data_IF_387411621143
#
_entry.id   IF_387411621143
#
_cell.length_a   1.000
_cell.length_b   1.000
_cell.length_c   1.000
_cell.angle_alpha   90.00
_cell.angle_beta   90.00
_cell.angle_gamma   90.00
#
_symmetry.space_group_name_H-M   'P 1'
#
loop_
_entity.id
_entity.type
_entity.pdbx_description
1 polymer ?
2 non-polymer ?
3 water ?
#
# COMPACT_ATOMS: atom_id res chain seq x y z
N UNK A 10 -12.34 -6.37 19.85
CA UNK A 10 -11.73 -5.07 19.61
C UNK A 10 -12.58 -4.16 18.70
N UNK A 11 -13.85 -4.54 18.48
CA UNK A 11 -14.70 -3.86 17.52
C UNK A 11 -15.96 -3.32 18.16
N UNK A 12 -16.33 -2.11 17.77
CA UNK A 12 -17.56 -1.47 18.20
C UNK A 12 -18.72 -1.87 17.29
N UNK A 13 -19.85 -2.21 17.90
CA UNK A 13 -21.05 -2.58 17.14
C UNK A 13 -21.88 -1.33 16.88
N UNK A 14 -22.20 -1.10 15.61
CA UNK A 14 -22.92 0.10 15.18
C UNK A 14 -24.34 -0.30 14.82
N UNK A 15 -25.30 0.51 15.25
CA UNK A 15 -26.67 0.15 14.94
C UNK A 15 -26.99 0.55 13.49
N UNK A 16 -27.74 -0.26 12.75
CA UNK A 16 -27.99 0.07 11.34
C UNK A 16 -28.64 1.42 11.12
N UNK A 17 -29.49 1.90 12.03
CA UNK A 17 -30.14 3.19 11.83
C UNK A 17 -29.13 4.35 11.84
N UNK A 18 -27.92 4.13 12.33
CA UNK A 18 -26.89 5.16 12.33
C UNK A 18 -26.09 5.19 11.03
N UNK A 19 -26.39 4.32 10.07
CA UNK A 19 -25.59 4.15 8.88
C UNK A 19 -26.46 4.42 7.66
N UNK A 20 -25.92 5.21 6.72
CA UNK A 20 -26.57 5.49 5.45
C UNK A 20 -25.58 5.16 4.34
N UNK A 21 -25.94 4.22 3.47
CA UNK A 21 -25.18 3.96 2.26
C UNK A 21 -25.65 4.89 1.16
N UNK A 22 -24.70 5.39 0.37
CA UNK A 22 -25.04 6.30 -0.71
C UNK A 22 -24.57 5.77 -2.06
N UNK A 23 -23.30 5.91 -2.39
CA UNK A 23 -22.80 5.44 -3.67
C UNK A 23 -21.98 4.16 -3.50
N UNK A 24 -22.08 3.28 -4.49
CA UNK A 24 -21.17 2.15 -4.58
C UNK A 24 -19.81 2.66 -5.02
N UNK A 25 -18.75 2.21 -4.34
CA UNK A 25 -17.39 2.57 -4.68
C UNK A 25 -16.51 1.36 -4.96
N UNK A 26 -17.08 0.16 -4.96
CA UNK A 26 -16.30 -1.03 -5.26
C UNK A 26 -17.06 -2.29 -4.89
N UNK A 27 -16.38 -3.42 -4.98
CA UNK A 27 -16.95 -4.71 -4.68
C UNK A 27 -16.07 -5.50 -3.72
N UNK A 28 -16.69 -6.36 -2.93
CA UNK A 28 -16.00 -7.26 -2.04
C UNK A 28 -16.17 -8.72 -2.43
N UNK A 29 -15.78 -9.61 -1.51
CA UNK A 29 -15.89 -11.04 -1.75
C UNK A 29 -17.32 -11.44 -2.08
N UNK A 30 -18.27 -11.08 -1.20
CA UNK A 30 -19.68 -11.38 -1.39
C UNK A 30 -20.49 -10.18 -0.90
N UNK A 31 -20.30 -9.06 -1.59
CA UNK A 31 -20.99 -7.84 -1.24
C UNK A 31 -20.36 -6.67 -1.97
N UNK A 32 -20.99 -5.51 -1.79
CA UNK A 32 -20.52 -4.27 -2.38
C UNK A 32 -19.78 -3.45 -1.34
N UNK A 33 -19.03 -2.46 -1.81
CA UNK A 33 -18.38 -1.47 -0.96
C UNK A 33 -18.98 -0.12 -1.28
N UNK A 34 -19.40 0.61 -0.26
CA UNK A 34 -20.13 1.85 -0.42
C UNK A 34 -19.40 3.00 0.25
N UNK A 35 -19.64 4.20 -0.27
CA UNK A 35 -19.45 5.41 0.50
C UNK A 35 -20.75 5.72 1.22
N UNK A 36 -20.65 6.20 2.45
CA UNK A 36 -21.84 6.41 3.24
C UNK A 36 -21.59 7.45 4.30
N UNK A 37 -22.52 7.51 5.24
CA UNK A 37 -22.45 8.46 6.35
C UNK A 37 -22.79 7.74 7.64
N UNK A 38 -22.07 8.09 8.70
CA UNK A 38 -22.26 7.50 10.02
C UNK A 38 -22.62 8.61 11.00
N UNK A 39 -23.74 8.47 11.69
CA UNK A 39 -24.12 9.39 12.75
C UNK A 39 -23.36 9.05 14.03
N UNK A 46 -22.67 14.18 10.57
CA UNK A 46 -22.51 12.85 9.99
C UNK A 46 -21.15 12.71 9.32
N UNK A 47 -20.30 11.85 9.86
CA UNK A 47 -18.95 11.70 9.32
C UNK A 47 -18.99 10.72 8.16
N UNK A 48 -18.30 11.01 7.06
CA UNK A 48 -18.29 10.09 5.92
C UNK A 48 -17.54 8.82 6.27
N UNK A 49 -18.00 7.70 5.68
CA UNK A 49 -17.44 6.39 5.97
C UNK A 49 -17.42 5.54 4.70
N UNK A 50 -16.57 4.51 4.71
CA UNK A 50 -16.61 3.45 3.72
C UNK A 50 -17.21 2.21 4.37
N UNK A 51 -18.03 1.48 3.61
CA UNK A 51 -18.85 0.38 4.13
C UNK A 51 -18.69 -0.84 3.24
N UNK A 52 -18.20 -1.94 3.82
CA UNK A 52 -18.09 -3.23 3.13
C UNK A 52 -19.20 -4.13 3.66
N UNK A 53 -20.02 -4.66 2.76
CA UNK A 53 -21.17 -5.47 3.18
C UNK A 53 -20.97 -6.93 2.81
N UNK A 54 -21.65 -7.79 3.55
CA UNK A 54 -21.72 -9.22 3.28
C UNK A 54 -23.18 -9.55 3.02
N UNK A 55 -23.49 -9.97 1.80
CA UNK A 55 -24.87 -10.07 1.35
C UNK A 55 -25.42 -11.48 1.51
N UNK A 56 -26.75 -11.56 1.55
CA UNK A 56 -27.44 -12.79 1.92
C UNK A 56 -27.02 -13.94 1.01
N UNK A 57 -27.04 -15.14 1.58
CA UNK A 57 -26.53 -16.30 0.90
C UNK A 57 -25.05 -16.51 1.06
N UNK A 58 -24.36 -15.62 1.78
CA UNK A 58 -22.95 -15.83 2.07
C UNK A 58 -22.76 -17.19 2.74
N UNK A 59 -21.59 -17.77 2.52
CA UNK A 59 -21.26 -19.08 3.06
C UNK A 59 -20.70 -18.95 4.48
N UNK A 60 -20.55 -20.10 5.12
CA UNK A 60 -19.90 -20.15 6.42
C UNK A 60 -18.48 -19.60 6.34
N UNK A 61 -17.72 -20.03 5.33
CA UNK A 61 -16.35 -19.53 5.18
C UNK A 61 -16.33 -18.02 4.98
N UNK A 62 -17.25 -17.51 4.16
CA UNK A 62 -17.29 -16.07 3.92
C UNK A 62 -17.60 -15.31 5.21
N UNK A 63 -18.53 -15.83 6.01
CA UNK A 63 -18.82 -15.18 7.29
C UNK A 63 -17.60 -15.20 8.21
N UNK A 64 -16.92 -16.34 8.29
CA UNK A 64 -15.72 -16.43 9.13
C UNK A 64 -14.66 -15.44 8.64
N UNK A 65 -14.44 -15.38 7.32
CA UNK A 65 -13.47 -14.44 6.79
C UNK A 65 -13.89 -13.00 7.05
N UNK A 66 -15.18 -12.70 6.85
CA UNK A 66 -15.68 -11.33 7.00
C UNK A 66 -15.54 -10.86 8.44
N UNK A 67 -16.11 -11.60 9.40
CA UNK A 67 -15.97 -11.22 10.80
C UNK A 67 -14.52 -11.30 11.26
N UNK A 68 -13.76 -12.25 10.74
CA UNK A 68 -12.34 -12.31 11.07
C UNK A 68 -11.60 -11.06 10.62
N UNK A 69 -11.93 -10.54 9.44
CA UNK A 69 -11.33 -9.30 8.97
C UNK A 69 -11.68 -8.16 9.92
N UNK A 70 -12.96 -8.07 10.30
CA UNK A 70 -13.38 -7.06 11.26
C UNK A 70 -12.59 -7.18 12.56
N UNK A 71 -12.37 -8.41 13.01
CA UNK A 71 -11.67 -8.61 14.27
C UNK A 71 -10.24 -8.08 14.26
N UNK A 72 -9.48 -8.42 13.22
CA UNK A 72 -8.09 -7.95 13.19
C UNK A 72 -8.07 -6.43 12.99
N UNK A 73 -8.98 -5.91 12.17
CA UNK A 73 -9.01 -4.46 11.95
C UNK A 73 -9.25 -3.70 13.24
N UNK A 74 -10.20 -4.17 14.07
CA UNK A 74 -10.48 -3.48 15.32
C UNK A 74 -9.31 -3.48 16.27
N UNK A 75 -8.40 -4.44 16.12
CA UNK A 75 -7.19 -4.53 16.93
C UNK A 75 -6.20 -3.43 16.60
N UNK A 76 -6.20 -2.95 15.36
CA UNK A 76 -5.17 -2.01 14.90
C UNK A 76 -5.49 -0.59 15.36
N UNK A 77 -4.51 0.06 15.97
CA UNK A 77 -4.62 1.47 16.38
C UNK A 77 -3.30 2.13 16.01
N UNK A 78 -3.22 2.64 14.77
CA UNK A 78 -1.98 3.24 14.30
C UNK A 78 -2.30 4.31 13.28
N UNK A 79 -1.49 5.37 13.30
CA UNK A 79 -1.68 6.53 12.42
C UNK A 79 -1.68 6.16 10.94
N UNK A 80 -0.99 5.09 10.56
CA UNK A 80 -0.80 4.72 9.16
C UNK A 80 -1.47 3.38 8.84
N UNK A 81 -2.50 3.02 9.58
CA UNK A 81 -3.37 1.89 9.28
C UNK A 81 -4.80 2.41 9.27
N UNK A 82 -5.57 1.99 8.27
CA UNK A 82 -6.95 2.44 8.15
C UNK A 82 -7.70 2.13 9.44
N UNK A 83 -8.50 3.09 9.90
CA UNK A 83 -9.18 2.99 11.19
C UNK A 83 -10.57 2.38 11.04
N UNK A 84 -10.86 1.37 11.86
CA UNK A 84 -12.19 0.80 11.91
C UNK A 84 -13.09 1.66 12.78
N UNK A 85 -14.23 2.07 12.23
CA UNK A 85 -15.24 2.74 13.04
C UNK A 85 -16.10 1.74 13.79
N UNK A 86 -16.47 0.64 13.13
CA UNK A 86 -17.28 -0.35 13.79
C UNK A 86 -17.76 -1.40 12.82
N UNK A 87 -18.67 -2.23 13.32
CA UNK A 87 -19.17 -3.37 12.57
C UNK A 87 -20.66 -3.49 12.83
N UNK A 88 -21.38 -4.00 11.84
CA UNK A 88 -22.74 -4.46 12.03
C UNK A 88 -22.72 -5.98 11.89
N UNK A 89 -22.83 -6.67 13.01
CA UNK A 89 -22.90 -8.12 13.04
C UNK A 89 -24.25 -8.68 13.50
N UNK A 90 -25.01 -7.90 14.29
CA UNK A 90 -26.27 -8.38 14.83
C UNK A 90 -27.44 -8.20 13.87
N UNK A 91 -27.22 -7.60 12.70
CA UNK A 91 -28.28 -7.44 11.72
C UNK A 91 -27.73 -7.76 10.34
N UNK A 92 -28.65 -7.96 9.39
CA UNK A 92 -28.33 -8.24 7.99
C UNK A 92 -28.75 -7.07 7.12
N UNK A 93 -27.93 -6.66 6.14
CA UNK A 93 -26.60 -7.19 5.83
C UNK A 93 -25.54 -6.78 6.85
N UNK A 94 -24.57 -7.65 7.08
CA UNK A 94 -23.47 -7.34 7.97
C UNK A 94 -22.52 -6.37 7.28
N UNK A 95 -21.82 -5.57 8.08
CA UNK A 95 -21.05 -4.45 7.56
C UNK A 95 -19.75 -4.26 8.33
N UNK A 96 -18.71 -3.87 7.58
CA UNK A 96 -17.45 -3.37 8.12
C UNK A 96 -17.36 -1.91 7.72
N UNK A 97 -17.20 -1.02 8.70
CA UNK A 97 -17.28 0.42 8.47
C UNK A 97 -15.97 1.06 8.90
N UNK A 98 -15.33 1.78 7.98
CA UNK A 98 -14.08 2.47 8.26
C UNK A 98 -14.22 3.97 8.01
N UNK A 99 -13.22 4.70 8.49
CA UNK A 99 -13.08 6.09 8.06
C UNK A 99 -13.06 6.15 6.55
N UNK A 100 -13.47 7.29 6.00
CA UNK A 100 -13.42 7.52 4.56
C UNK A 100 -12.23 8.40 4.25
N UNK A 101 -11.45 8.00 3.25
CA UNK A 101 -10.22 8.70 2.89
C UNK A 101 -10.49 9.41 1.57
N UNK A 102 -10.52 10.73 1.63
CA UNK A 102 -11.14 11.54 0.59
C UNK A 102 -10.33 11.55 -0.70
N UNK A 103 -9.02 11.42 -0.61
CA UNK A 103 -8.17 11.41 -1.80
C UNK A 103 -8.01 10.03 -2.42
N UNK A 104 -8.64 9.01 -1.83
CA UNK A 104 -8.72 7.71 -2.46
C UNK A 104 -7.40 6.95 -2.42
N UNK A 105 -7.26 6.03 -3.37
CA UNK A 105 -6.11 5.15 -3.43
C UNK A 105 -4.87 5.88 -3.96
N UNK A 106 -3.72 5.54 -3.37
CA UNK A 106 -2.49 6.25 -3.63
C UNK A 106 -2.08 6.18 -5.10
N UNK A 107 -2.24 5.03 -5.73
CA UNK A 107 -1.72 4.91 -7.10
C UNK A 107 -2.47 5.85 -8.04
N UNK A 108 -3.80 5.85 -7.96
CA UNK A 108 -4.60 6.74 -8.80
C UNK A 108 -4.35 8.19 -8.43
N UNK A 109 -4.24 8.46 -7.13
CA UNK A 109 -3.96 9.80 -6.63
C UNK A 109 -2.69 10.37 -7.27
N UNK A 110 -1.59 9.61 -7.24
CA UNK A 110 -0.34 10.13 -7.79
C UNK A 110 -0.39 10.25 -9.31
N UNK A 111 -1.11 9.35 -9.99
CA UNK A 111 -1.23 9.47 -11.45
C UNK A 111 -2.02 10.69 -11.86
N UNK A 112 -2.94 11.16 -11.02
CA UNK A 112 -3.76 12.32 -11.31
C UNK A 112 -3.14 13.61 -10.81
N UNK A 113 -2.02 13.53 -10.10
CA UNK A 113 -1.36 14.70 -9.54
C UNK A 113 0.11 14.66 -9.90
N UNK A 114 0.41 14.26 -11.14
CA UNK A 114 1.78 14.01 -11.57
C UNK A 114 2.66 15.24 -11.40
N UNK A 115 3.78 15.06 -10.68
CA UNK A 115 4.73 16.13 -10.52
C UNK A 115 4.33 17.25 -9.59
N UNK A 116 3.26 17.09 -8.82
CA UNK A 116 2.73 18.19 -8.02
C UNK A 116 3.30 18.28 -6.61
N UNK A 117 4.11 17.32 -6.17
CA UNK A 117 4.60 17.28 -4.81
C UNK A 117 6.11 17.42 -4.77
N UNK A 118 6.61 17.82 -3.60
CA UNK A 118 8.04 17.89 -3.38
C UNK A 118 8.60 16.51 -3.07
N UNK A 119 9.90 16.35 -3.32
CA UNK A 119 10.61 15.14 -2.93
C UNK A 119 10.36 14.86 -1.45
N UNK A 120 10.40 15.89 -0.61
CA UNK A 120 10.21 15.67 0.82
C UNK A 120 8.80 15.16 1.12
N UNK A 121 7.79 15.68 0.42
CA UNK A 121 6.44 15.15 0.60
C UNK A 121 6.35 13.70 0.18
N UNK A 122 6.97 13.34 -0.94
CA UNK A 122 6.89 11.95 -1.40
C UNK A 122 7.58 11.00 -0.42
N UNK A 123 8.75 11.39 0.08
CA UNK A 123 9.46 10.56 1.05
C UNK A 123 8.67 10.48 2.36
N UNK A 124 7.98 11.56 2.74
CA UNK A 124 7.11 11.49 3.90
C UNK A 124 6.00 10.46 3.74
N UNK A 125 5.45 10.35 2.54
CA UNK A 125 4.47 9.30 2.28
C UNK A 125 5.06 7.93 2.55
N UNK A 126 6.27 7.68 2.05
CA UNK A 126 6.89 6.39 2.22
C UNK A 126 7.18 6.10 3.69
N UNK A 127 7.59 7.12 4.44
CA UNK A 127 7.83 6.93 5.88
C UNK A 127 6.55 6.50 6.59
N UNK A 128 5.41 7.09 6.20
CA UNK A 128 4.16 6.71 6.83
C UNK A 128 3.76 5.29 6.48
N UNK A 129 3.88 4.93 5.20
CA UNK A 129 3.58 3.56 4.79
C UNK A 129 4.48 2.58 5.54
N UNK A 130 5.77 2.89 5.64
CA UNK A 130 6.70 2.02 6.33
C UNK A 130 6.35 1.86 7.81
N UNK A 131 5.93 2.96 8.45
CA UNK A 131 5.54 2.90 9.84
C UNK A 131 4.33 2.01 10.05
N UNK A 132 3.34 2.10 9.16
CA UNK A 132 2.20 1.21 9.24
C UNK A 132 2.58 -0.24 9.05
N UNK A 133 3.48 -0.51 8.10
CA UNK A 133 3.92 -1.89 7.87
C UNK A 133 4.75 -2.41 9.03
N UNK A 134 5.61 -1.57 9.61
CA UNK A 134 6.35 -2.01 10.80
C UNK A 134 5.39 -2.45 11.89
N UNK A 135 4.31 -1.70 12.09
CA UNK A 135 3.31 -2.05 13.09
C UNK A 135 2.63 -3.37 12.74
N UNK A 136 2.16 -3.49 11.50
CA UNK A 136 1.51 -4.72 11.07
C UNK A 136 2.41 -5.93 11.25
N UNK A 137 3.66 -5.84 10.80
CA UNK A 137 4.58 -6.97 10.91
C UNK A 137 4.86 -7.33 12.37
N UNK A 138 5.07 -6.32 13.21
CA UNK A 138 5.32 -6.59 14.62
C UNK A 138 4.09 -7.11 15.34
N UNK A 139 2.89 -6.81 14.85
CA UNK A 139 1.67 -7.44 15.35
C UNK A 139 1.47 -8.84 14.79
N UNK A 140 2.43 -9.32 14.00
CA UNK A 140 2.48 -10.69 13.48
C UNK A 140 1.45 -10.90 12.37
N UNK A 141 1.30 -9.89 11.50
CA UNK A 141 0.46 -10.02 10.33
C UNK A 141 1.31 -9.82 9.09
N UNK A 142 1.08 -10.64 8.07
CA UNK A 142 1.69 -10.46 6.77
C UNK A 142 0.62 -9.85 5.87
N UNK A 143 1.00 -8.83 5.12
CA UNK A 143 0.02 -8.18 4.25
C UNK A 143 -0.31 -9.06 3.05
N UNK A 144 0.71 -9.39 2.25
CA UNK A 144 0.68 -10.27 1.07
C UNK A 144 0.30 -9.55 -0.22
N UNK A 145 -0.28 -8.37 -0.13
CA UNK A 145 -0.70 -7.62 -1.32
C UNK A 145 -0.40 -6.13 -1.16
N UNK A 146 0.76 -5.81 -0.61
CA UNK A 146 1.15 -4.41 -0.43
C UNK A 146 1.46 -3.80 -1.79
N UNK A 147 0.74 -2.74 -2.13
CA UNK A 147 0.88 -2.05 -3.40
C UNK A 147 0.23 -0.69 -3.20
N UNK A 148 0.61 0.27 -4.05
CA UNK A 148 0.02 1.59 -3.89
C UNK A 148 -1.50 1.55 -4.01
N UNK A 149 -2.05 0.60 -4.77
CA UNK A 149 -3.49 0.51 -4.91
C UNK A 149 -4.19 0.16 -3.61
N UNK A 150 -3.45 -0.35 -2.60
CA UNK A 150 -4.02 -0.69 -1.30
C UNK A 150 -3.63 0.30 -0.22
N UNK A 151 -3.21 1.50 -0.59
CA UNK A 151 -2.84 2.55 0.36
C UNK A 151 -3.78 3.72 0.11
N UNK A 152 -4.40 4.21 1.18
CA UNK A 152 -5.35 5.32 1.09
C UNK A 152 -4.70 6.61 1.60
N UNK A 153 -5.13 7.74 1.03
CA UNK A 153 -4.55 9.05 1.32
C UNK A 153 -5.64 9.95 1.86
N UNK A 154 -5.37 10.61 2.99
CA UNK A 154 -6.36 11.54 3.53
C UNK A 154 -5.97 12.98 3.19
N UNK A 155 -6.72 13.94 3.73
CA UNK A 155 -6.56 15.34 3.38
C UNK A 155 -5.36 16.00 4.05
N UNK A 156 -4.63 15.27 4.89
CA UNK A 156 -3.34 15.73 5.38
C UNK A 156 -2.19 15.04 4.67
N UNK A 157 -2.48 14.28 3.60
CA UNK A 157 -1.50 13.53 2.83
C UNK A 157 -0.99 12.32 3.61
N UNK A 158 -1.68 11.93 4.66
CA UNK A 158 -1.27 10.77 5.44
C UNK A 158 -1.70 9.53 4.69
N UNK A 159 -0.78 8.59 4.55
CA UNK A 159 -1.03 7.33 3.87
C UNK A 159 -1.39 6.27 4.90
N UNK A 160 -2.43 5.50 4.62
CA UNK A 160 -2.93 4.48 5.53
C UNK A 160 -2.95 3.15 4.79
N UNK A 161 -2.18 2.18 5.32
CA UNK A 161 -2.19 0.84 4.76
C UNK A 161 -3.58 0.24 4.89
N UNK A 162 -4.05 -0.37 3.81
CA UNK A 162 -5.36 -0.97 3.72
C UNK A 162 -5.22 -2.28 2.94
N UNK A 163 -6.33 -3.00 2.80
CA UNK A 163 -6.34 -4.18 1.93
C UNK A 163 -7.74 -4.34 1.36
N UNK A 164 -7.88 -4.13 0.05
CA UNK A 164 -9.17 -4.25 -0.61
C UNK A 164 -9.35 -5.59 -1.30
N UNK A 165 -8.46 -6.54 -1.06
CA UNK A 165 -8.43 -7.76 -1.85
C UNK A 165 -7.78 -7.53 -3.20
N UNK A 166 -7.62 -8.62 -3.95
CA UNK A 166 -6.94 -8.56 -5.23
C UNK A 166 -7.74 -7.76 -6.26
N UNK A 185 -3.58 -11.63 -9.80
CA UNK A 185 -2.37 -12.05 -9.09
C UNK A 185 -1.32 -10.94 -9.25
N UNK A 186 -0.81 -10.38 -8.12
CA UNK A 186 0.08 -9.21 -8.20
C UNK A 186 1.56 -9.60 -8.35
N UNK A 187 1.88 -10.25 -9.47
CA UNK A 187 3.22 -10.80 -9.66
C UNK A 187 4.29 -9.71 -9.51
N UNK A 188 4.06 -8.53 -10.11
CA UNK A 188 5.06 -7.46 -10.13
C UNK A 188 5.43 -6.93 -8.77
N UNK A 189 4.58 -7.15 -7.76
CA UNK A 189 4.81 -6.65 -6.41
C UNK A 189 5.33 -7.72 -5.47
N UNK A 190 5.40 -8.98 -5.92
CA UNK A 190 5.57 -10.11 -5.03
C UNK A 190 7.00 -10.63 -5.04
N UNK A 191 7.54 -10.90 -3.86
CA UNK A 191 8.91 -11.36 -3.76
C UNK A 191 9.07 -12.71 -4.46
N UNK A 192 10.28 -13.03 -4.94
CA UNK A 192 10.48 -14.32 -5.61
C UNK A 192 10.04 -15.54 -4.80
N UNK A 193 10.38 -15.60 -3.51
CA UNK A 193 10.05 -16.80 -2.74
C UNK A 193 8.55 -16.94 -2.55
N UNK A 194 7.81 -15.82 -2.52
CA UNK A 194 6.37 -15.92 -2.37
C UNK A 194 5.72 -16.43 -3.66
N UNK A 195 6.25 -16.01 -4.81
CA UNK A 195 5.78 -16.55 -6.08
C UNK A 195 6.17 -18.02 -6.22
N UNK A 196 7.44 -18.33 -5.99
CA UNK A 196 7.96 -19.66 -6.29
C UNK A 196 7.31 -20.71 -5.42
N UNK A 197 7.34 -20.52 -4.10
CA UNK A 197 6.89 -21.57 -3.19
C UNK A 197 5.98 -21.07 -2.08
N UNK A 198 5.33 -19.92 -2.27
CA UNK A 198 4.22 -19.45 -1.44
C UNK A 198 4.68 -19.06 -0.05
N UNK A 199 5.94 -18.66 0.09
CA UNK A 199 6.46 -18.21 1.38
C UNK A 199 6.20 -16.72 1.49
N UNK A 200 5.10 -16.38 2.13
CA UNK A 200 4.71 -14.99 2.39
C UNK A 200 5.09 -14.63 3.82
N UNK A 201 5.93 -13.62 3.98
CA UNK A 201 6.39 -13.16 5.28
C UNK A 201 6.53 -11.65 5.27
N UNK A 202 6.86 -11.07 6.42
CA UNK A 202 7.12 -9.64 6.42
C UNK A 202 8.31 -9.29 5.54
N UNK A 203 9.19 -10.25 5.26
CA UNK A 203 10.31 -9.98 4.36
C UNK A 203 9.86 -9.93 2.90
N UNK A 204 8.85 -10.72 2.51
CA UNK A 204 8.30 -10.55 1.18
C UNK A 204 7.45 -9.29 1.10
N UNK A 205 6.86 -8.86 2.21
CA UNK A 205 6.24 -7.53 2.25
C UNK A 205 7.28 -6.43 2.04
N UNK A 206 8.51 -6.62 2.52
CA UNK A 206 9.55 -5.61 2.33
C UNK A 206 9.88 -5.48 0.85
N UNK A 207 9.92 -6.60 0.13
CA UNK A 207 10.08 -6.55 -1.32
C UNK A 207 8.98 -5.70 -1.93
N UNK A 208 7.73 -5.93 -1.53
CA UNK A 208 6.60 -5.19 -2.06
C UNK A 208 6.73 -3.72 -1.73
N UNK A 209 7.21 -3.42 -0.52
CA UNK A 209 7.41 -2.03 -0.14
C UNK A 209 8.40 -1.37 -1.06
N UNK A 210 9.47 -2.07 -1.43
CA UNK A 210 10.40 -1.52 -2.39
C UNK A 210 9.70 -1.14 -3.69
N UNK A 211 8.79 -1.99 -4.16
CA UNK A 211 8.05 -1.65 -5.37
C UNK A 211 7.17 -0.43 -5.13
N UNK A 212 6.54 -0.34 -3.95
CA UNK A 212 5.73 0.82 -3.62
C UNK A 212 6.56 2.09 -3.58
N UNK A 213 7.80 2.02 -3.07
CA UNK A 213 8.69 3.18 -3.14
C UNK A 213 8.86 3.66 -4.57
N UNK A 214 9.06 2.71 -5.49
CA UNK A 214 9.21 3.06 -6.90
C UNK A 214 7.92 3.63 -7.46
N UNK A 215 6.77 3.05 -7.08
CA UNK A 215 5.49 3.61 -7.49
C UNK A 215 5.36 5.06 -7.07
N UNK A 216 5.71 5.36 -5.82
CA UNK A 216 5.53 6.72 -5.32
C UNK A 216 6.46 7.68 -6.04
N UNK A 217 7.74 7.31 -6.15
CA UNK A 217 8.70 8.24 -6.71
C UNK A 217 8.48 8.46 -8.22
N UNK A 218 7.77 7.54 -8.89
CA UNK A 218 7.42 7.72 -10.30
C UNK A 218 6.03 8.29 -10.51
N UNK A 219 5.30 8.61 -9.45
CA UNK A 219 3.92 9.10 -9.55
C UNK A 219 3.02 8.05 -10.21
N UNK A 220 3.18 6.81 -9.80
CA UNK A 220 2.26 5.76 -10.20
C UNK A 220 2.55 5.07 -11.50
N UNK A 221 3.80 5.04 -11.93
CA UNK A 221 4.12 4.30 -13.15
C UNK A 221 3.92 2.81 -12.92
N UNK A 222 3.61 2.11 -14.00
CA UNK A 222 3.41 0.67 -13.91
C UNK A 222 4.76 -0.03 -13.74
N UNK A 223 4.98 -0.78 -12.68
CA UNK A 223 6.26 -1.49 -12.50
C UNK A 223 6.56 -2.38 -13.69
N UNK A 224 7.77 -2.24 -14.24
CA UNK A 224 8.28 -3.03 -15.35
C UNK A 224 7.53 -2.74 -16.65
N UNK A 225 6.71 -1.68 -16.70
CA UNK A 225 5.99 -1.22 -17.89
C UNK A 225 5.31 -2.42 -18.56
N UNK A 226 5.54 -2.65 -19.85
CA UNK A 226 4.77 -3.62 -20.62
C UNK A 226 5.32 -5.03 -20.53
N UNK A 227 6.35 -5.28 -19.72
CA UNK A 227 6.82 -6.64 -19.55
C UNK A 227 5.70 -7.53 -19.05
N UNK A 228 5.61 -8.73 -19.62
CA UNK A 228 4.65 -9.73 -19.14
C UNK A 228 5.06 -10.23 -17.75
N UNK A 229 4.12 -10.90 -17.08
CA UNK A 229 4.44 -11.46 -15.78
C UNK A 229 5.61 -12.43 -15.87
N UNK A 230 5.64 -13.28 -16.90
CA UNK A 230 6.74 -14.21 -17.04
C UNK A 230 8.05 -13.50 -17.35
N UNK A 231 7.99 -12.44 -18.17
CA UNK A 231 9.20 -11.65 -18.44
C UNK A 231 9.71 -10.95 -17.18
N UNK A 232 8.80 -10.49 -16.31
CA UNK A 232 9.23 -9.89 -15.05
C UNK A 232 9.98 -10.91 -14.20
N UNK A 233 9.43 -12.11 -14.06
CA UNK A 233 10.08 -13.14 -13.24
C UNK A 233 11.44 -13.53 -13.81
N UNK A 234 11.54 -13.65 -15.13
CA UNK A 234 12.81 -13.99 -15.74
C UNK A 234 13.85 -12.89 -15.51
N UNK A 235 13.45 -11.63 -15.66
CA UNK A 235 14.39 -10.54 -15.45
C UNK A 235 14.90 -10.52 -14.02
N UNK A 236 14.00 -10.69 -13.05
CA UNK A 236 14.40 -10.69 -11.65
C UNK A 236 15.33 -11.86 -11.36
N UNK A 237 14.99 -13.04 -11.88
CA UNK A 237 15.84 -14.20 -11.65
C UNK A 237 17.22 -14.01 -12.27
N UNK A 238 17.29 -13.29 -13.39
CA UNK A 238 18.55 -13.01 -14.06
C UNK A 238 19.29 -11.82 -13.46
N UNK A 239 18.74 -11.21 -12.41
CA UNK A 239 19.42 -10.16 -11.67
C UNK A 239 19.03 -8.74 -12.03
N UNK A 240 18.17 -8.54 -13.03
CA UNK A 240 17.76 -7.20 -13.40
C UNK A 240 16.81 -6.63 -12.35
N UNK A 241 16.80 -5.30 -12.23
CA UNK A 241 15.92 -4.62 -11.29
C UNK A 241 15.44 -3.33 -11.90
N UNK A 242 14.33 -2.82 -11.37
CA UNK A 242 13.77 -1.58 -11.87
C UNK A 242 14.82 -0.47 -11.83
N UNK A 243 14.90 0.37 -12.87
CA UNK A 243 15.86 1.46 -12.88
C UNK A 243 15.41 2.61 -11.98
N UNK A 244 16.31 3.56 -11.76
CA UNK A 244 15.98 4.66 -10.89
C UNK A 244 14.87 5.50 -11.51
N UNK A 245 13.92 5.96 -10.71
CA UNK A 245 12.99 6.99 -11.19
C UNK A 245 13.72 8.28 -11.52
N UNK A 246 13.05 9.13 -12.28
CA UNK A 246 13.54 10.49 -12.50
C UNK A 246 13.54 11.26 -11.19
N UNK A 247 14.52 12.14 -11.05
CA UNK A 247 14.59 13.04 -9.89
C UNK A 247 14.52 12.31 -8.56
N UNK A 248 15.22 11.18 -8.46
CA UNK A 248 15.09 10.34 -7.27
C UNK A 248 16.31 10.47 -6.39
N UNK A 249 16.15 10.78 -5.10
CA UNK A 249 17.31 10.83 -4.20
C UNK A 249 18.09 9.53 -4.25
N UNK A 250 19.42 9.66 -4.32
CA UNK A 250 20.28 8.48 -4.30
C UNK A 250 19.97 7.59 -3.11
N UNK A 251 19.77 8.18 -1.94
CA UNK A 251 19.51 7.38 -0.74
C UNK A 251 18.24 6.55 -0.89
N UNK A 252 17.22 7.13 -1.53
CA UNK A 252 15.94 6.45 -1.69
C UNK A 252 16.05 5.30 -2.69
N UNK A 253 16.81 5.49 -3.77
CA UNK A 253 16.99 4.39 -4.70
C UNK A 253 17.82 3.27 -4.08
N UNK A 254 18.87 3.61 -3.33
CA UNK A 254 19.62 2.58 -2.63
C UNK A 254 18.72 1.77 -1.72
N UNK A 255 17.80 2.42 -1.01
CA UNK A 255 16.93 1.70 -0.09
C UNK A 255 15.98 0.78 -0.84
N UNK A 256 15.35 1.27 -1.91
CA UNK A 256 14.46 0.36 -2.62
C UNK A 256 15.23 -0.79 -3.24
N UNK A 257 16.47 -0.56 -3.70
CA UNK A 257 17.29 -1.65 -4.23
C UNK A 257 17.51 -2.74 -3.19
N UNK A 258 17.80 -2.35 -1.95
CA UNK A 258 18.05 -3.36 -0.92
C UNK A 258 16.79 -4.07 -0.48
N UNK A 259 15.61 -3.50 -0.75
CA UNK A 259 14.38 -4.24 -0.55
C UNK A 259 14.23 -5.40 -1.52
N UNK A 260 14.93 -5.35 -2.66
CA UNK A 260 14.80 -6.33 -3.72
C UNK A 260 15.94 -7.33 -3.75
N UNK A 261 16.59 -7.58 -2.62
CA UNK A 261 17.62 -8.60 -2.62
C UNK A 261 16.97 -9.97 -2.74
N UNK A 262 17.56 -10.81 -3.59
CA UNK A 262 17.07 -12.16 -3.79
C UNK A 262 17.01 -12.91 -2.47
N UNK A 263 18.08 -12.79 -1.65
CA UNK A 263 18.17 -13.48 -0.39
C UNK A 263 17.32 -12.75 0.63
N UNK A 264 16.23 -13.40 1.04
CA UNK A 264 15.25 -12.76 1.90
C UNK A 264 15.88 -12.25 3.19
N UNK A 265 16.84 -12.99 3.74
CA UNK A 265 17.48 -12.61 5.00
C UNK A 265 18.32 -11.34 4.88
N UNK A 266 18.68 -10.93 3.67
CA UNK A 266 19.51 -9.74 3.48
C UNK A 266 18.70 -8.46 3.36
N UNK A 267 17.38 -8.56 3.18
CA UNK A 267 16.56 -7.38 3.06
C UNK A 267 16.48 -6.65 4.40
N UNK A 268 16.28 -5.34 4.38
CA UNK A 268 16.03 -4.65 5.65
C UNK A 268 14.72 -5.13 6.26
N UNK A 269 14.65 -5.03 7.57
CA UNK A 269 13.37 -5.14 8.25
C UNK A 269 12.67 -3.79 8.19
N UNK A 270 11.37 -3.79 8.44
CA UNK A 270 10.65 -2.52 8.40
C UNK A 270 11.18 -1.55 9.43
N UNK A 271 11.66 -2.04 10.58
CA UNK A 271 12.27 -1.12 11.55
C UNK A 271 13.47 -0.40 10.94
N UNK A 272 14.27 -1.11 10.13
CA UNK A 272 15.39 -0.47 9.46
C UNK A 272 14.91 0.57 8.46
N UNK A 273 13.86 0.25 7.71
CA UNK A 273 13.32 1.16 6.72
C UNK A 273 12.81 2.44 7.38
N UNK A 274 12.00 2.29 8.44
CA UNK A 274 11.47 3.48 9.10
C UNK A 274 12.61 4.33 9.65
N UNK A 275 13.62 3.68 10.24
CA UNK A 275 14.72 4.42 10.85
C UNK A 275 15.47 5.25 9.80
N UNK A 276 15.75 4.65 8.65
CA UNK A 276 16.48 5.36 7.60
C UNK A 276 15.65 6.51 7.05
N UNK A 277 14.38 6.25 6.75
CA UNK A 277 13.53 7.30 6.21
C UNK A 277 13.40 8.46 7.20
N UNK A 278 13.25 8.15 8.49
CA UNK A 278 13.24 9.20 9.52
C UNK A 278 14.49 10.06 9.43
N UNK A 279 15.65 9.42 9.36
CA UNK A 279 16.91 10.16 9.38
C UNK A 279 17.03 11.03 8.14
N UNK A 280 16.60 10.53 6.98
CA UNK A 280 16.66 11.34 5.77
C UNK A 280 15.75 12.55 5.85
N UNK A 281 14.54 12.37 6.38
CA UNK A 281 13.59 13.47 6.49
C UNK A 281 14.09 14.52 7.48
N UNK A 282 14.68 14.09 8.58
CA UNK A 282 15.13 15.03 9.60
C UNK A 282 16.39 15.77 9.20
N UNK A 283 17.14 15.25 8.22
CA UNK A 283 18.29 15.90 7.62
C UNK A 283 18.04 16.04 6.11
N UNK A 284 17.11 16.91 5.72
CA UNK A 284 16.58 16.85 4.35
C UNK A 284 17.59 17.20 3.27
N UNK A 285 18.70 17.87 3.58
CA UNK A 285 19.76 18.03 2.58
C UNK A 285 20.23 16.68 2.05
N UNK A 286 20.03 15.61 2.82
CA UNK A 286 20.45 14.28 2.40
C UNK A 286 19.68 13.80 1.18
N UNK A 287 18.51 14.40 0.90
CA UNK A 287 17.71 14.00 -0.24
C UNK A 287 18.03 14.78 -1.50
N UNK A 288 18.92 15.78 -1.42
CA UNK A 288 19.24 16.59 -2.60
C UNK A 288 20.18 15.87 -3.55
N UNK A 289 20.97 14.93 -3.07
CA UNK A 289 21.83 14.12 -3.93
C UNK A 289 20.98 13.11 -4.69
N UNK A 290 20.98 13.20 -6.02
CA UNK A 290 20.09 12.38 -6.85
C UNK A 290 20.85 11.26 -7.54
N UNK A 291 20.21 10.11 -7.62
CA UNK A 291 20.71 9.02 -8.46
C UNK A 291 20.67 9.44 -9.93
N UNK A 292 21.68 9.02 -10.68
CA UNK A 292 21.68 9.25 -12.12
C UNK A 292 20.47 8.58 -12.76
N UNK A 293 19.80 9.29 -13.65
CA UNK A 293 18.69 8.72 -14.42
C UNK A 293 19.20 8.35 -15.80
N UNK A 294 19.02 7.09 -16.18
CA UNK A 294 19.48 6.60 -17.47
C UNK A 294 18.46 7.00 -18.54
N UNK A 295 18.79 7.93 -19.43
CA UNK A 295 17.79 8.35 -20.43
C UNK A 295 17.44 7.18 -21.34
N UNK A 296 16.16 7.10 -21.70
CA UNK A 296 15.72 6.16 -22.71
C UNK A 296 15.65 6.80 -24.08
N UNK A 297 15.68 8.12 -24.16
CA UNK A 297 15.66 8.86 -25.41
C UNK A 297 16.71 9.95 -25.36
N UNK A 298 17.38 10.17 -26.49
CA UNK A 298 18.46 11.14 -26.61
C UNK A 298 18.04 12.21 -27.59
N UNK A 299 18.08 13.47 -27.16
CA UNK A 299 17.81 14.62 -28.01
C UNK A 299 19.13 15.35 -28.21
N UNK A 300 19.58 15.39 -29.46
CA UNK A 300 20.78 16.13 -29.85
C UNK A 300 20.36 17.51 -30.33
N UNK A 301 20.76 18.56 -29.60
CA UNK A 301 20.58 19.93 -30.03
C UNK A 301 21.87 20.71 -29.83
N UNK A 302 22.10 21.77 -30.62
CA UNK A 302 23.30 22.59 -30.42
C UNK A 302 23.27 23.36 -29.10
#
# INVERSE_FOLDING_TARGET
>A
GDPNQAVLKFTTEIHPSCVTRQKVIGAGEFGEVYKGMLKTSSGKKEVPVAIKTLKAGYTEKQRVDFLGEAGIMGQFSHHNIIRLEGVISKYKPMMIITEYMENGALDKFLREKDGEFSVLQLVGMLRGIAAGMKYLANMNYVHRDLAARNILVNSNLVCKVSDFGLSRVLEDDPEATYTTSGGKIPIRWTAPEAISYRKFTSASDVWSFGIVMWEVMTYGERPYWELSNHEVMKAINDGFRLPTPMDCPSAIYQLMMQCWQQERARRPKFADIVSILDKLIRAPDSLKTLADFDPRVSIRLPSTSG
#
